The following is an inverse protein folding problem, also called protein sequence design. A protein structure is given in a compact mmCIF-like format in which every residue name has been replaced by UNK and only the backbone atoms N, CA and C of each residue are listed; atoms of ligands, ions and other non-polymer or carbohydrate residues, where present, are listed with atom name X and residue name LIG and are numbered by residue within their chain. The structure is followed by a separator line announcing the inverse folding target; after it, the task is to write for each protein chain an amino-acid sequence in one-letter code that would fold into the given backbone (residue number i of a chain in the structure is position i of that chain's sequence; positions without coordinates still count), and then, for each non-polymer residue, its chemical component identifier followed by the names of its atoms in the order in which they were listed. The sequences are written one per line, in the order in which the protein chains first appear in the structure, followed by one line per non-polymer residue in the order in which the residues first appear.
data_IF_541560287360
#
_entry.id   IF_541560287360
#
_cell.length_a   1.000
_cell.length_b   1.000
_cell.length_c   1.000
_cell.angle_alpha   90.00
_cell.angle_beta   90.00
_cell.angle_gamma   90.00
#
_symmetry.space_group_name_H-M   'P 1'
#
loop_
_entity.id
_entity.type
_entity.pdbx_description
1 polymer ?
#
# COMPACT_ATOMS: atom_id res chain seq x y z
N UNK A 1 11.16 -15.41 8.92
CA UNK A 1 11.49 -13.76 8.68
C UNK A 1 11.48 -12.86 10.09
N UNK A 2 10.19 -13.67 11.15
CA UNK A 2 10.08 -13.16 12.19
C UNK A 2 11.09 -12.99 13.55
N UNK A 3 11.73 -14.17 13.18
CA UNK A 3 13.04 -14.24 14.02
C UNK A 3 14.49 -13.61 13.76
N UNK A 4 14.37 -13.61 12.38
CA UNK A 4 15.72 -12.38 11.91
C UNK A 4 15.18 -11.21 12.15
N UNK A 5 13.97 -10.41 12.97
CA UNK A 5 13.51 -9.62 13.00
C UNK A 5 13.33 -9.09 14.26
N UNK A 6 13.49 -10.11 15.17
CA UNK A 6 13.98 -10.46 16.64
C UNK A 6 15.41 -10.06 17.09
N UNK A 7 16.11 -10.62 16.54
CA UNK A 7 17.44 -10.85 16.06
C UNK A 7 18.06 -9.22 16.15
N UNK A 8 17.80 -8.66 14.88
CA UNK A 8 17.76 -7.41 14.42
C UNK A 8 17.44 -6.16 15.38
N UNK A 9 16.53 -6.51 16.20
CA UNK A 9 15.92 -5.65 16.94
C UNK A 9 16.63 -5.44 18.17
N UNK A 10 16.97 -6.94 18.74
CA UNK A 10 18.13 -6.97 20.01
C UNK A 10 19.30 -6.71 19.62
N UNK A 11 20.01 -6.74 18.50
CA UNK A 11 21.18 -6.13 18.23
C UNK A 11 21.13 -4.45 17.76
N UNK A 12 20.21 -3.75 18.09
CA UNK A 12 19.86 -2.43 17.80
C UNK A 12 19.25 -1.90 19.32
N UNK A 13 19.17 -3.03 20.47
CA UNK A 13 18.68 -2.36 21.29
C UNK A 13 17.52 -2.37 21.08
N UNK A 14 16.23 -2.60 19.90
CA UNK A 14 14.95 -1.60 20.46
C UNK A 14 14.50 -2.47 20.25
N UNK A 15 13.20 -2.75 21.16
CA UNK A 15 11.80 -3.64 21.03
C UNK A 15 11.13 -3.73 19.87
N UNK A 16 11.19 -5.16 19.89
CA UNK A 16 9.83 -5.46 18.45
C UNK A 16 8.90 -6.46 19.20
N UNK A 17 7.70 -6.32 18.34
CA UNK A 17 6.70 -6.90 19.04
C UNK A 17 6.01 -7.57 17.66
N UNK A 18 5.71 -8.59 17.65
CA UNK A 18 5.00 -9.77 16.48
C UNK A 18 3.71 -10.12 16.84
N UNK A 19 2.31 -9.53 16.71
CA UNK A 19 1.21 -9.31 16.80
C UNK A 19 0.59 -10.12 15.16
N UNK A 20 0.43 -11.49 16.03
CA UNK A 20 -0.54 -12.36 14.70
C UNK A 20 -2.03 -12.12 14.53
N UNK A 21 -3.07 -11.47 14.26
CA UNK A 21 -3.93 -10.79 14.45
C UNK A 21 -4.73 -10.80 12.66
N UNK A 22 -5.91 -10.98 12.69
CA UNK A 22 -6.54 -10.69 11.41
C UNK A 22 -7.13 -9.35 11.60
N UNK A 23 -6.49 -8.09 10.77
CA UNK A 23 -7.09 -6.75 10.73
C UNK A 23 -8.90 -6.96 10.29
N UNK A 24 -9.48 -7.62 9.52
CA UNK A 24 -10.58 -7.95 9.10
C UNK A 24 -11.21 -7.77 10.72
N UNK A 25 -10.96 -8.31 12.17
CA UNK A 25 -11.38 -8.42 13.22
C UNK A 25 -11.43 -7.17 13.82
N UNK A 26 -12.28 -6.45 13.97
CA UNK A 26 -12.46 -4.84 14.09
C UNK A 26 -12.29 -4.81 16.07
N UNK A 27 -12.70 -6.27 16.78
CA UNK A 27 -11.99 -6.02 18.37
C UNK A 27 -10.28 -6.09 18.46
N UNK A 28 -10.16 -7.09 17.60
CA UNK A 28 -8.67 -7.56 17.87
C UNK A 28 -7.76 -5.83 17.21
N UNK A 29 -7.96 -5.69 16.30
CA UNK A 29 -7.45 -3.89 15.89
C UNK A 29 -7.63 -2.78 16.93
N UNK A 30 -8.89 -2.99 17.39
CA UNK A 30 -9.47 -2.10 18.72
C UNK A 30 -8.05 -2.46 20.14
N UNK A 31 -8.52 -3.29 20.25
CA UNK A 31 -7.37 -4.31 21.31
C UNK A 31 -6.07 -3.33 21.16
N UNK A 32 -5.48 -3.91 20.11
CA UNK A 32 -4.28 -3.65 19.58
C UNK A 32 -3.74 -1.75 19.56
N UNK A 33 -4.75 -1.02 19.20
CA UNK A 33 -4.48 -0.08 19.35
C UNK A 33 -4.55 0.88 20.62
N UNK A 34 -5.30 0.21 21.57
CA UNK A 34 -5.33 0.52 23.77
C UNK A 34 -4.39 -0.44 23.94
N UNK A 35 -3.88 -0.86 23.43
CA UNK A 35 -2.37 -1.63 24.45
C UNK A 35 -1.05 -0.84 23.78
N UNK A 36 -0.68 -0.40 22.75
CA UNK A 36 -0.44 0.53 21.99
C UNK A 36 -0.04 2.00 21.59
N UNK A 37 0.23 2.70 22.28
CA UNK A 37 0.64 3.81 21.64
C UNK A 37 1.47 4.08 20.34
N UNK A 38 0.76 4.43 19.10
CA UNK A 38 1.50 4.94 18.01
C UNK A 38 1.74 6.04 17.64
N UNK A 39 2.88 6.19 17.35
CA UNK A 39 3.72 7.43 16.89
C UNK A 39 3.12 7.59 15.56
N UNK A 40 3.46 6.61 15.22
CA UNK A 40 3.51 5.92 13.14
C UNK A 40 2.41 5.11 12.62
N UNK A 41 1.79 4.51 11.97
CA UNK A 41 1.16 3.81 11.04
C UNK A 41 1.51 3.86 9.74
N UNK A 42 2.11 2.43 9.56
CA UNK A 42 2.54 2.29 8.08
C UNK A 42 1.79 0.55 8.15
N UNK A 43 0.52 1.20 7.00
CA UNK A 43 -0.12 0.14 6.34
C UNK A 43 -0.10 -0.67 5.68
N UNK A 44 0.87 -1.95 5.09
CA UNK A 44 0.87 -2.20 3.82
C UNK A 44 0.39 -3.56 3.71
N UNK A 45 -0.26 -3.80 4.87
CA UNK A 45 -1.30 -5.33 4.53
C UNK A 45 -2.50 -4.88 3.26
N UNK A 46 -2.50 -5.93 2.23
CA UNK A 46 -3.73 -6.02 1.79
C UNK A 46 -3.76 -7.71 0.96
N UNK A 47 -4.71 -8.01 0.07
CA UNK A 47 -4.82 -8.86 -0.61
C UNK A 47 -4.58 -8.31 -2.16
N UNK A 48 -2.99 -8.39 -2.30
CA UNK A 48 -2.86 -7.80 -3.53
C UNK A 48 -2.80 -8.99 -4.62
N UNK A 49 -2.27 -8.49 -6.45
CA UNK A 49 -2.17 -9.36 -7.45
C UNK A 49 -4.02 -9.18 -8.09
N UNK A 50 -3.60 -8.65 -9.28
CA UNK A 50 -4.68 -8.37 -10.53
C UNK A 50 -5.62 -9.35 -10.81
N UNK A 51 -4.54 -10.33 -11.26
CA UNK A 51 -5.23 -11.81 -11.62
C UNK A 51 -6.65 -12.47 -10.50
N UNK A 52 -5.64 -12.73 -9.19
CA UNK A 52 -6.48 -13.47 -8.26
C UNK A 52 -7.61 -12.42 -7.49
N UNK A 53 -7.80 -11.22 -8.28
CA UNK A 53 -9.02 -10.73 -7.62
C UNK A 53 -9.96 -10.95 -8.29
N UNK A 54 -9.65 -11.56 -9.74
CA UNK A 54 -11.21 -12.19 -10.81
C UNK A 54 -11.67 -13.62 -9.93
N UNK A 55 -10.43 -14.51 -9.32
CA UNK A 55 -11.16 -15.66 -8.74
C UNK A 55 -11.45 -15.21 -7.98
N UNK A 56 -11.22 -14.80 -6.54
CA UNK A 56 -11.74 -14.30 -5.04
C UNK A 56 -11.82 -12.97 -5.14
N UNK A 57 -13.24 -12.46 -5.29
CA UNK A 57 -13.26 -10.55 -5.32
C UNK A 57 -13.51 -10.88 -3.51
N UNK A 58 -14.13 -11.59 -3.29
CA UNK A 58 -14.59 -11.24 -1.73
C UNK A 58 -13.24 -10.96 -0.93
N UNK A 59 -11.86 -11.63 -0.82
CA UNK A 59 -10.95 -11.61 -0.51
C UNK A 59 -10.36 -10.20 -0.36
N UNK A 60 -10.56 -9.38 -1.31
CA UNK A 60 -9.96 -8.00 -1.81
C UNK A 60 -11.11 -7.26 -1.32
N UNK A 61 -12.53 -7.54 -0.83
CA UNK A 61 -13.11 -6.73 0.00
C UNK A 61 -12.56 -6.26 1.22
N UNK A 62 -12.58 -8.12 2.08
CA UNK A 62 -12.25 -8.20 3.36
C UNK A 62 -11.04 -7.65 3.48
N UNK A 63 -10.13 -7.90 2.83
CA UNK A 63 -8.75 -6.99 3.49
C UNK A 63 -8.30 -6.18 2.73
N UNK A 64 -9.01 -5.09 1.97
CA UNK A 64 -8.64 -3.90 1.41
C UNK A 64 -9.67 -3.27 2.01
N UNK A 65 -10.88 -3.28 2.13
CA UNK A 65 -11.67 -2.47 2.17
C UNK A 65 -11.73 -1.84 4.05
N UNK A 66 -12.72 -3.56 4.28
CA UNK A 66 -12.62 -3.86 5.70
C UNK A 66 -11.97 -3.63 6.80
N UNK A 67 -10.41 -4.33 6.37
CA UNK A 67 -9.85 -4.19 6.97
C UNK A 67 -9.34 -2.35 7.30
N UNK A 68 -8.68 -1.98 5.74
CA UNK A 68 -8.41 -0.12 5.61
C UNK A 68 -9.62 0.25 6.63
N UNK A 69 -10.71 0.18 6.75
CA UNK A 69 -11.67 0.90 7.67
C UNK A 69 -11.25 0.71 9.03
N UNK A 70 -11.30 -0.53 9.62
CA UNK A 70 -10.97 -0.65 10.69
C UNK A 70 -9.22 0.17 11.19
N UNK A 71 -8.65 -0.10 10.25
CA UNK A 71 -7.16 0.86 10.55
C UNK A 71 -7.39 2.04 10.72
N UNK A 72 -8.77 2.70 10.12
CA UNK A 72 -8.40 4.34 9.67
C UNK A 72 -9.28 4.36 10.99
N UNK A 73 -10.41 3.91 11.56
CA UNK A 73 -11.10 3.80 12.56
C UNK A 73 -10.41 3.92 14.09
N UNK A 74 -9.17 2.68 13.91
CA UNK A 74 -8.13 3.24 15.45
C UNK A 74 -7.60 4.25 14.85
N UNK A 75 -7.21 4.24 14.07
CA UNK A 75 -5.74 5.98 13.86
C UNK A 75 -6.86 6.82 14.34
N UNK A 76 -8.12 7.10 14.04
CA UNK A 76 -8.81 8.10 14.47
C UNK A 76 -9.00 8.19 15.63
N UNK A 77 -9.75 7.10 16.38
CA UNK A 77 -10.06 7.19 17.51
C UNK A 77 -8.88 7.40 18.96
N UNK A 78 -7.38 6.43 18.26
CA UNK A 78 -6.47 7.15 18.93
C UNK A 78 -5.31 7.63 18.96
N UNK A 79 -6.26 8.64 17.96
CA UNK A 79 -5.34 9.84 16.96
C UNK A 79 -3.48 10.33 17.32
N UNK A 80 -3.88 9.03 16.33
CA UNK A 80 -2.58 8.25 15.68
C UNK A 80 -2.33 9.91 14.60
N UNK A 81 -0.75 9.84 14.52
CA UNK A 81 -0.23 11.78 14.58
C UNK A 81 -0.38 11.76 12.78
N UNK A 82 0.17 10.01 12.36
CA UNK A 82 -0.08 9.88 10.71
C UNK A 82 0.00 8.43 10.56
N UNK A 83 -1.05 8.29 9.65
CA UNK A 83 -1.31 7.13 8.52
C UNK A 83 -0.44 6.96 7.27
N UNK A 84 0.40 5.89 6.96
CA UNK A 84 1.14 6.08 5.81
C UNK A 84 0.67 4.58 5.18
N UNK A 85 0.13 4.63 3.92
CA UNK A 85 -0.53 3.59 3.51
C UNK A 85 -0.06 3.02 1.97
N UNK A 86 0.17 1.86 1.80
CA UNK A 86 0.20 1.81 0.50
C UNK A 86 -1.08 1.51 -0.68
N UNK A 87 -0.89 2.15 -1.64
CA UNK A 87 -1.59 2.24 -2.52
C UNK A 87 -0.73 1.34 -3.41
N UNK A 88 -1.38 1.76 -5.08
CA UNK A 88 -0.86 1.06 -6.60
C UNK A 88 -0.51 1.53 -7.55
N UNK A 89 0.66 1.85 -8.75
CA UNK A 89 0.47 1.98 -9.55
C UNK A 89 -0.56 1.54 -10.63
N UNK A 90 -1.01 0.70 -9.89
CA UNK A 90 -2.19 -0.01 -11.18
C UNK A 90 -3.78 0.81 -10.89
N UNK A 91 -3.97 2.18 -9.98
CA UNK A 91 -5.45 2.82 -10.02
C UNK A 91 -5.04 3.83 -11.18
N UNK A 92 -3.99 3.97 -11.58
CA UNK A 92 -3.79 4.85 -13.34
C UNK A 92 -4.60 4.28 -14.36
N UNK A 93 -5.27 2.93 -14.21
CA UNK A 93 -5.79 2.36 -15.18
C UNK A 93 -6.39 2.59 -16.57
N UNK A 94 -6.68 2.63 -17.03
CA UNK A 94 -6.90 3.04 -18.49
C UNK A 94 -6.36 4.41 -18.97
N UNK A 95 -5.28 5.12 -17.88
CA UNK A 95 -4.68 6.32 -18.27
C UNK A 95 -3.57 6.22 -19.37
N UNK A 96 -3.57 6.63 -20.62
CA UNK A 96 -2.71 6.89 -21.29
C UNK A 96 -1.85 7.06 -21.89
N UNK A 97 -1.62 8.57 -20.84
CA UNK A 97 -0.12 9.50 -21.00
C UNK A 97 0.70 8.76 -19.91
N UNK A 98 2.08 8.66 -21.01
CA UNK A 98 3.36 8.17 -20.34
C UNK A 98 3.94 9.69 -20.26
N UNK A 99 5.00 9.49 -18.91
CA UNK A 99 4.92 9.39 -17.60
C UNK A 99 3.35 9.83 -17.01
N UNK A 100 3.47 8.36 -15.53
CA UNK A 100 2.05 8.84 -14.79
C UNK A 100 2.66 10.01 -14.10
N UNK A 101 1.89 10.78 -13.46
CA UNK A 101 1.87 11.75 -12.84
C UNK A 101 0.80 11.09 -11.76
N UNK A 102 1.16 12.17 -10.33
CA UNK A 102 0.08 12.20 -9.15
C UNK A 102 -1.37 12.49 -9.21
N UNK A 103 -1.08 13.93 -10.72
CA UNK A 103 -1.88 15.06 -10.97
C UNK A 103 -2.90 13.77 -11.81
N UNK A 104 -2.53 13.19 -12.50
CA UNK A 104 -3.88 12.46 -13.49
C UNK A 104 -4.78 11.63 -12.82
N UNK A 105 -6.02 11.92 -13.54
CA UNK A 105 -7.16 11.41 -13.05
C UNK A 105 -6.67 9.66 -12.59
N UNK A 106 -7.73 9.27 -11.97
CA UNK A 106 -7.39 7.67 -11.69
C UNK A 106 -9.06 7.10 -11.34
N UNK A 107 -10.15 7.27 -12.45
CA UNK A 107 -11.59 7.48 -12.21
C UNK A 107 -11.79 6.04 -13.01
N UNK A 108 -11.21 5.63 -13.35
CA UNK A 108 -11.20 4.15 -14.69
C UNK A 108 -10.13 2.93 -14.37
N UNK A 109 -10.39 2.64 -13.10
CA UNK A 109 -9.30 1.27 -12.89
C UNK A 109 -9.66 0.16 -13.54
N UNK A 110 -9.04 -0.73 -13.59
CA UNK A 110 -9.60 -1.95 -14.95
C UNK A 110 -9.54 -3.12 -14.09
N UNK A 111 -9.70 -3.33 -12.50
CA UNK A 111 -9.19 -4.28 -12.25
C UNK A 111 -9.76 -4.20 -11.00
N UNK A 112 -10.47 -5.16 -10.14
CA UNK A 112 -11.35 -5.35 -8.58
C UNK A 112 -9.93 -4.59 -7.36
N UNK A 113 -8.39 -5.08 -7.80
CA UNK A 113 -7.66 -4.52 -7.08
C UNK A 113 -7.68 -3.53 -7.34
N UNK A 114 -6.93 -2.65 -8.57
CA UNK A 114 -7.53 -1.44 -8.52
C UNK A 114 -8.31 -0.61 -7.67
N UNK A 115 -9.36 -0.80 -8.28
CA UNK A 115 -10.45 -0.39 -7.79
C UNK A 115 -10.69 -0.31 -6.11
N UNK A 116 -10.30 -1.28 -5.35
CA UNK A 116 -10.47 -1.20 -3.85
C UNK A 116 -9.34 -0.38 -3.52
N UNK A 117 -7.90 -0.39 -3.52
CA UNK A 117 -7.04 0.70 -3.48
C UNK A 117 -7.12 2.10 -3.88
N UNK A 118 -8.15 2.51 -5.17
CA UNK A 118 -8.69 3.75 -5.20
C UNK A 118 -9.84 4.19 -4.08
N UNK A 119 -10.64 3.45 -3.83
CA UNK A 119 -11.53 3.42 -2.75
C UNK A 119 -10.76 3.41 -1.81
N UNK A 120 -9.51 2.99 -1.08
CA UNK A 120 -8.24 3.10 0.01
C UNK A 120 -8.24 4.71 0.07
N UNK A 121 -7.87 5.58 -0.87
CA UNK A 121 -7.47 6.77 -1.39
C UNK A 121 -7.97 7.75 -0.73
N UNK A 122 -9.33 7.38 -1.96
CA UNK A 122 -11.25 8.31 -1.25
C UNK A 122 -11.23 7.91 -0.01
N UNK A 123 -10.99 6.79 0.65
CA UNK A 123 -11.71 6.53 2.25
C UNK A 123 -10.09 7.31 2.82
N UNK A 124 -9.43 7.35 2.74
CA UNK A 124 -8.37 8.14 3.46
C UNK A 124 -8.29 9.43 3.66
N UNK A 125 -8.70 10.26 1.86
CA UNK A 125 -9.33 11.29 2.14
C UNK A 125 -9.99 12.45 2.87
N UNK A 126 -11.39 11.21 2.80
CA UNK A 126 -12.07 11.40 3.57
C UNK A 126 -12.15 11.56 5.45
N UNK A 127 -11.25 10.82 5.74
CA UNK A 127 -10.95 10.79 7.35
C UNK A 127 -9.77 11.84 7.72
N UNK A 128 -9.27 12.08 6.86
CA UNK A 128 -8.29 13.56 6.37
C UNK A 128 -9.14 14.84 6.96
N UNK A 129 -10.07 15.10 5.78
CA UNK A 129 -10.95 16.17 5.98
C UNK A 129 -12.00 15.92 7.04
N UNK A 130 -12.29 14.85 7.38
CA UNK A 130 -13.77 14.89 9.01
C UNK A 130 -12.90 14.95 10.02
N UNK A 131 -12.11 13.77 9.95
CA UNK A 131 -11.35 13.67 11.48
C UNK A 131 -9.58 14.73 11.82
N UNK A 132 -9.57 15.18 10.67
CA UNK A 132 -8.21 15.60 10.74
C UNK A 132 -7.12 14.39 11.15
N UNK A 133 -7.02 13.38 10.55
CA UNK A 133 -6.02 12.35 10.39
C UNK A 133 -5.08 12.96 9.20
N UNK A 134 -4.11 12.96 9.62
CA UNK A 134 -3.02 12.71 8.31
C UNK A 134 -2.89 11.47 7.70
N UNK A 135 -3.05 11.18 6.44
CA UNK A 135 -2.97 10.58 5.92
C UNK A 135 -1.79 10.95 4.49
N UNK A 136 -1.26 9.94 4.35
CA UNK A 136 -0.17 9.78 3.11
C UNK A 136 -0.72 8.23 2.37
N UNK A 137 -1.09 7.85 0.87
CA UNK A 137 -1.13 7.09 0.22
C UNK A 137 0.08 7.17 -0.93
N UNK A 138 0.97 5.76 -0.98
CA UNK A 138 1.80 5.36 -1.36
C UNK A 138 1.22 4.89 -2.78
N UNK A 139 1.70 5.07 -4.05
CA UNK A 139 1.03 4.24 -5.25
C UNK A 139 2.31 3.56 -5.76
N UNK A 140 2.64 2.90 -5.21
CA UNK A 140 3.83 1.85 -5.53
C UNK A 140 3.63 1.34 -6.98
N UNK A 141 4.85 1.17 -7.89
CA UNK A 141 5.30 0.73 -8.86
C UNK A 141 6.01 -0.83 -8.75
N UNK A 142 6.34 -1.33 -9.79
CA UNK A 142 7.12 -2.98 -9.57
C UNK A 142 7.88 -3.15 -8.72
N UNK A 143 8.04 -3.07 -7.70
CA UNK A 143 9.27 -3.17 -6.67
C UNK A 143 9.81 -4.65 -6.58
N UNK A 144 11.38 -4.29 -6.68
CA UNK A 144 12.14 -5.95 -6.99
C UNK A 144 13.21 -5.84 -5.79
N UNK A 145 13.57 -7.19 -5.10
CA UNK A 145 14.95 -7.02 -4.29
C UNK A 145 14.86 -8.13 -3.64
N UNK A 146 15.79 -8.03 -2.30
CA UNK A 146 15.45 -9.43 -1.69
C UNK A 146 14.33 -9.66 -0.82
N UNK A 147 14.23 -10.62 -0.66
CA UNK A 147 12.45 -11.10 -0.11
C UNK A 147 11.43 -10.76 -1.11
N UNK A 148 11.32 -10.64 -2.45
CA UNK A 148 10.49 -10.45 -3.28
C UNK A 148 9.30 -11.71 -3.45
N UNK A 149 8.28 -11.24 -4.17
CA UNK A 149 7.11 -12.10 -4.03
C UNK A 149 7.19 -12.92 -5.18
N UNK A 150 7.54 -14.58 -4.37
CA UNK A 150 7.56 -15.95 -5.44
C UNK A 150 6.53 -15.56 -7.07
N UNK A 151 5.17 -15.24 -6.86
CA UNK A 151 4.57 -15.01 -8.07
C UNK A 151 4.41 -13.85 -8.74
N UNK A 152 5.58 -13.09 -8.35
CA UNK A 152 6.32 -12.16 -9.61
C UNK A 152 6.72 -12.67 -10.90
N UNK A 153 6.41 -11.76 -11.91
CA UNK A 153 7.23 -12.55 -13.57
C UNK A 153 9.15 -12.59 -13.50
N UNK A 154 9.53 -11.64 -12.34
CA UNK A 154 10.61 -11.74 -12.10
C UNK A 154 11.58 -13.14 -11.70
N UNK A 155 10.53 -13.84 -10.29
CA UNK A 155 10.94 -14.56 -9.33
C UNK A 155 10.85 -16.21 -10.51
N UNK A 156 9.93 -15.98 -11.52
CA UNK A 156 8.89 -17.15 -11.88
C UNK A 156 9.80 -17.34 -13.27
N UNK A 157 10.48 -16.84 -13.95
CA UNK A 157 11.32 -16.95 -14.78
C UNK A 157 12.72 -16.73 -14.54
N UNK A 158 13.40 -16.26 -13.65
CA UNK A 158 14.59 -16.55 -12.98
C UNK A 158 14.69 -18.51 -12.28
N UNK A 159 13.45 -18.92 -11.73
CA UNK A 159 13.31 -20.17 -11.54
C UNK A 159 13.14 -21.13 -12.52
N UNK A 160 12.24 -20.96 -13.55
CA UNK A 160 12.25 -21.35 -14.68
C UNK A 160 12.97 -22.06 -15.59
N UNK A 161 13.88 -20.76 -15.43
CA UNK A 161 14.97 -20.43 -16.28
C UNK A 161 16.46 -21.87 -16.19
N UNK A 162 16.37 -21.65 -14.76
CA UNK A 162 17.47 -22.18 -13.72
C UNK A 162 16.70 -23.82 -13.74
N UNK A 163 15.80 -24.06 -13.85
CA UNK A 163 14.96 -25.72 -13.92
C UNK A 163 14.70 -25.81 -15.24
N UNK A 164 15.31 -25.42 -16.29
CA UNK A 164 15.13 -26.08 -17.66
C UNK A 164 13.61 -25.46 -18.49
N UNK A 165 12.78 -24.79 -17.60
CA UNK A 165 11.22 -24.99 -17.68
C UNK A 165 11.08 -23.66 -18.85
N UNK A 166 9.82 -23.75 -19.55
CA UNK A 166 9.33 -22.88 -20.05
C UNK A 166 8.76 -22.03 -19.47
N UNK A 167 9.44 -20.26 -20.02
CA UNK A 167 8.68 -19.59 -19.69
C UNK A 167 7.46 -18.74 -20.41
N UNK A 168 6.23 -17.95 -19.91
CA UNK A 168 4.93 -17.76 -20.61
C UNK A 168 5.36 -16.28 -20.74
N UNK A 169 5.24 -15.67 -21.80
CA UNK A 169 5.41 -14.47 -22.42
C UNK A 169 4.39 -13.79 -23.24
N UNK A 170 3.70 -12.70 -22.31
CA UNK A 170 2.12 -12.57 -22.70
C UNK A 170 3.00 -11.25 -23.62
N UNK A 171 2.21 -10.76 -24.38
CA UNK A 171 1.76 -10.02 -25.60
C UNK A 171 3.17 -10.02 -26.54
N UNK A 172 3.58 -11.00 -26.24
CA UNK A 172 4.66 -11.17 -27.33
C UNK A 172 6.06 -10.45 -27.07
N UNK A 173 6.15 -10.36 -25.73
CA UNK A 173 7.16 -8.95 -24.97
C UNK A 173 6.87 -7.63 -24.93
N UNK A 174 5.87 -7.52 -25.39
CA UNK A 174 5.64 -5.80 -25.63
C UNK A 174 5.11 -5.25 -24.60
N UNK A 175 5.95 -5.60 -23.37
CA UNK A 175 5.35 -4.81 -21.90
C UNK A 175 7.07 -3.92 -21.82
N UNK A 176 6.23 -2.69 -21.19
CA UNK A 176 7.13 -1.77 -20.34
C UNK A 176 7.12 -1.95 -19.36
N UNK A 177 7.74 -1.61 -18.52
CA UNK A 177 7.36 -1.40 -16.57
C UNK A 177 8.41 -0.60 -15.80
N UNK A 178 8.26 0.11 -15.23
CA UNK A 178 8.99 0.74 -14.52
C UNK A 178 9.25 -0.37 -13.29
N UNK A 179 10.37 0.06 -12.71
CA UNK A 179 10.93 -0.86 -11.65
C UNK A 179 11.93 -0.40 -10.60
N UNK A 180 11.40 -0.66 -9.24
CA UNK A 180 12.41 0.41 -8.26
C UNK A 180 13.07 -0.22 -6.84
N UNK A 181 14.11 -0.08 -6.95
CA UNK A 181 14.23 -1.06 -6.11
C UNK A 181 14.23 -1.13 -4.66
N UNK A 182 14.17 -2.35 -3.56
CA UNK A 182 13.44 -2.22 -2.58
C UNK A 182 13.86 -1.19 -1.56
N UNK A 183 15.14 -1.48 -1.75
CA UNK A 183 15.83 -0.34 -0.55
C UNK A 183 15.45 1.45 -1.17
N UNK A 184 15.10 1.76 -2.13
CA UNK A 184 14.76 2.98 -2.48
C UNK A 184 13.51 3.26 -2.22
N UNK A 185 12.71 2.12 -1.85
CA UNK A 185 11.00 1.78 -1.85
C UNK A 185 10.96 1.84 -0.26
N UNK A 186 11.88 1.63 0.77
CA UNK A 186 12.14 1.50 1.74
C UNK A 186 12.32 2.94 2.89
N UNK A 187 13.51 3.30 1.87
CA UNK A 187 14.12 4.59 2.20
C UNK A 187 13.15 6.21 2.20
N UNK A 188 12.12 5.82 1.04
CA UNK A 188 11.29 6.93 0.55
C UNK A 188 10.06 6.79 1.49
N UNK A 189 9.65 5.43 1.97
CA UNK A 189 8.61 5.01 2.64
C UNK A 189 8.50 5.93 3.99
N UNK A 190 9.91 5.29 4.72
CA UNK A 190 10.43 5.92 6.07
C UNK A 190 10.35 7.19 5.78
N UNK A 191 11.06 8.03 4.98
CA UNK A 191 11.09 9.60 5.08
C UNK A 191 9.45 10.12 4.72
N UNK A 192 8.78 9.43 4.13
CA UNK A 192 7.72 9.64 4.18
C UNK A 192 6.21 9.37 5.36
N UNK A 193 7.03 8.45 6.19
CA UNK A 193 6.32 8.53 7.21
C UNK A 193 6.59 9.50 8.57
N UNK A 194 8.01 9.92 8.04
CA UNK A 194 8.03 10.39 8.94
C UNK A 194 7.56 12.15 8.96
N UNK A 195 7.66 12.55 7.66
CA UNK A 195 6.71 13.87 7.23
C UNK A 195 5.66 13.91 7.65
N UNK A 196 5.09 14.37 8.06
CA UNK A 196 3.26 14.68 8.55
C UNK A 196 2.74 14.94 7.77
N UNK A 197 1.79 14.84 6.66
CA UNK A 197 0.98 15.11 5.64
C UNK A 197 0.11 16.46 6.47
N UNK A 198 0.04 17.72 5.47
CA UNK A 198 -0.42 18.92 5.74
C UNK A 198 -1.47 19.27 5.21
N UNK A 199 -2.94 20.03 5.11
CA UNK A 199 -3.43 20.35 4.37
C UNK A 199 -3.24 21.61 3.48
N UNK A 200 -3.51 21.76 2.16
CA UNK A 200 -2.87 22.71 1.40
C UNK A 200 -4.10 23.58 1.47
N UNK A 201 -3.40 24.62 2.16
CA UNK A 201 -4.78 26.15 2.38
C UNK A 201 -4.65 26.64 0.75
N UNK A 202 -3.88 26.24 -0.32
CA UNK A 202 -4.34 27.10 -1.74
C UNK A 202 -5.11 25.84 -2.39
N UNK A 203 -5.51 25.06 -2.23
CA UNK A 203 -6.10 24.45 -2.72
C UNK A 203 -7.86 24.62 -3.32
N UNK A 204 -7.89 24.14 -4.32
CA UNK A 204 -8.80 24.65 -5.50
C UNK A 204 -9.42 23.50 -6.66
N UNK A 205 -10.88 23.36 -6.64
CA UNK A 205 -11.38 22.19 -7.39
C UNK A 205 -11.29 22.94 -8.90
N UNK A 206 -10.84 24.36 -9.25
CA UNK A 206 -10.29 24.22 -10.43
C UNK A 206 -8.68 23.90 -11.26
N UNK A 207 -8.19 23.54 -9.77
CA UNK A 207 -6.70 23.68 -9.92
C UNK A 207 -6.66 22.13 -8.58
N UNK A 208 -7.40 20.78 -9.38
CA UNK A 208 -7.50 20.15 -8.54
C UNK A 208 -5.85 19.24 -8.20
N UNK A 209 -5.38 19.02 -6.84
CA UNK A 209 -3.94 18.28 -6.62
C UNK A 209 -4.33 17.30 -6.10
N UNK A 210 -3.99 15.85 -6.69
CA UNK A 210 -4.73 14.85 -5.62
C UNK A 210 -3.73 14.61 -4.90
N UNK A 211 -2.46 15.64 -4.52
CA UNK A 211 -1.28 15.62 -3.51
C UNK A 211 -1.69 16.14 -2.34
N UNK A 212 -3.41 17.03 -2.40
CA UNK A 212 -3.15 17.39 -1.73
C UNK A 212 -4.91 16.97 -0.67
N UNK A 213 -5.07 17.15 0.65
CA UNK A 213 -6.78 17.10 1.53
C UNK A 213 -6.78 18.44 1.71
N UNK A 214 -8.03 18.64 1.55
CA UNK A 214 -8.36 19.92 1.98
C UNK A 214 -8.11 20.41 3.72
#
# INVERSE_FOLDING_TARGET
RLELLQKKANELGSNYVSIRKDLVDLDTVDECFKEHSFDRVIHLAAQAGVRHSLENPHSYIQSNIVAFTNILEACRHQKVPHLTYASTSSVYGANTSMSFSEKHGIDHPLQLYAATKRANELMAHSYSHLFQLPTTGLRFFTVYGPWGRPDMALFKFIRNILENQPIEVFNHGNHTRDFTYIDDIVEGLIRTSDEIAQSDAYWSSDHPSPDTSL
#
